data_IF_523068751819
#
_entry.id   IF_523068751819
#
_cell.length_a   1.000
_cell.length_b   1.000
_cell.length_c   1.000
_cell.angle_alpha   90.00
_cell.angle_beta   90.00
_cell.angle_gamma   90.00
#
_symmetry.space_group_name_H-M   'P 1'
#
loop_
_entity.id
_entity.type
_entity.pdbx_description
1 polymer ?
#
# COMPACT_ATOMS: atom_id res chain seq x y z
N UNK A 1 -0.78 -0.52 27.98
CA UNK A 1 0.49 0.47 27.77
C UNK A 1 1.41 0.07 26.90
N UNK A 2 1.58 1.29 25.93
CA UNK A 2 2.14 0.11 23.74
C UNK A 2 3.43 1.08 24.30
N UNK A 3 4.08 -0.12 24.06
CA UNK A 3 5.66 0.02 23.49
C UNK A 3 5.62 -1.65 22.69
N UNK A 4 5.88 -1.07 21.16
CA UNK A 4 7.56 -1.21 20.40
C UNK A 4 8.59 -2.08 21.67
N UNK A 5 8.85 -3.34 21.74
CA UNK A 5 9.82 -3.86 22.50
C UNK A 5 11.31 -2.72 21.86
N UNK A 6 10.99 -1.73 22.53
CA UNK A 6 12.55 -0.87 22.49
C UNK A 6 13.56 -1.39 23.95
N UNK A 7 14.53 -2.03 23.36
CA UNK A 7 15.68 -2.78 23.93
C UNK A 7 16.71 -1.24 23.81
N UNK A 8 16.88 -0.64 25.28
CA UNK A 8 17.57 0.43 25.40
C UNK A 8 17.33 2.16 24.95
N UNK A 9 15.55 1.87 24.41
CA UNK A 9 15.02 3.17 23.86
C UNK A 9 15.60 2.53 22.12
N UNK A 10 15.90 1.84 21.98
CA UNK A 10 15.60 1.51 20.23
C UNK A 10 15.02 0.29 19.97
N UNK A 11 14.66 0.45 18.74
CA UNK A 11 13.76 -0.89 18.18
C UNK A 11 14.63 -1.38 17.32
N UNK A 12 15.54 -2.43 17.14
CA UNK A 12 16.24 -3.11 16.06
C UNK A 12 15.43 -3.34 14.74
N UNK A 13 13.78 -3.72 14.85
CA UNK A 13 13.22 -3.73 13.72
C UNK A 13 13.05 -2.19 12.97
N UNK A 14 13.16 -1.66 13.09
CA UNK A 14 12.41 0.08 12.88
C UNK A 14 13.38 1.07 13.01
N UNK A 15 14.95 1.18 13.10
CA UNK A 15 15.59 1.76 13.44
C UNK A 15 17.30 1.53 12.55
N UNK A 16 17.41 2.63 12.50
CA UNK A 16 19.27 2.14 11.22
C UNK A 16 18.51 2.68 9.76
N UNK A 17 20.06 2.67 9.33
CA UNK A 17 19.66 2.97 7.46
C UNK A 17 20.00 1.88 6.83
N UNK A 18 18.79 1.85 5.54
CA UNK A 18 19.16 0.99 4.59
C UNK A 18 20.75 0.40 4.30
N UNK A 19 20.61 -0.30 3.86
CA UNK A 19 22.06 -0.46 2.99
C UNK A 19 22.36 -0.07 1.98
N UNK A 20 21.04 0.39 1.15
CA UNK A 20 21.31 1.09 -0.50
C UNK A 20 20.03 2.05 -0.38
N UNK A 21 20.52 2.54 -1.42
CA UNK A 21 19.31 3.85 -1.53
C UNK A 21 18.38 3.75 -2.47
N UNK A 22 17.34 4.51 -2.32
CA UNK A 22 16.16 4.13 -3.48
C UNK A 22 15.18 5.16 -3.24
N UNK A 23 14.79 5.50 -4.77
CA UNK A 23 13.43 6.37 -4.89
C UNK A 23 12.24 6.17 -4.94
N UNK A 24 10.86 6.88 -5.53
CA UNK A 24 9.84 6.66 -5.58
C UNK A 24 9.61 7.23 -7.40
N UNK A 25 9.11 6.58 -7.95
CA UNK A 25 7.94 6.62 -9.38
C UNK A 25 6.87 6.60 -8.64
N UNK A 26 5.66 7.55 -9.34
CA UNK A 26 4.45 7.94 -8.91
C UNK A 26 3.47 7.45 -10.10
N UNK A 27 2.77 6.36 -10.84
CA UNK A 27 2.29 6.09 -11.75
C UNK A 27 0.29 6.36 -11.24
N UNK A 28 -0.09 7.87 -12.32
CA UNK A 28 -1.34 7.77 -12.53
C UNK A 28 -2.43 6.82 -12.01
N UNK A 29 -3.30 7.22 -11.34
CA UNK A 29 -4.41 6.22 -11.74
C UNK A 29 -5.34 7.46 -12.22
N UNK A 30 -6.23 7.11 -12.95
CA UNK A 30 -7.34 7.99 -13.87
C UNK A 30 -8.34 7.78 -13.52
N UNK A 31 -9.18 8.87 -12.77
CA UNK A 31 -11.17 8.33 -13.13
C UNK A 31 -11.50 8.47 -14.73
N UNK A 32 -12.06 7.54 -15.19
CA UNK A 32 -12.18 7.12 -16.85
C UNK A 32 -13.55 8.24 -16.92
N UNK A 33 -14.47 8.08 -16.03
CA UNK A 33 -15.49 8.73 -16.14
C UNK A 33 -15.19 10.84 -15.55
N UNK A 34 -14.56 11.15 -15.22
CA UNK A 34 -14.00 12.13 -14.90
C UNK A 34 -12.75 13.00 -15.99
N UNK A 35 -11.91 11.88 -16.44
CA UNK A 35 -10.81 11.76 -17.52
C UNK A 35 -10.25 12.76 -16.61
N UNK A 36 -9.46 12.55 -15.61
CA UNK A 36 -8.46 12.98 -14.53
C UNK A 36 -7.82 12.19 -13.72
N UNK A 37 -6.54 12.51 -13.55
CA UNK A 37 -5.82 12.15 -12.39
C UNK A 37 -6.22 11.98 -10.75
N UNK A 38 -6.64 10.84 -10.42
CA UNK A 38 -7.58 11.07 -8.69
C UNK A 38 -6.97 10.43 -8.21
N UNK A 39 -5.62 9.93 -8.19
CA UNK A 39 -4.46 9.11 -7.38
C UNK A 39 -3.20 8.97 -8.28
N UNK A 40 -2.12 9.10 -7.05
CA UNK A 40 -1.15 8.59 -7.67
C UNK A 40 -0.54 7.39 -6.89
N UNK A 41 -0.27 5.86 -7.63
CA UNK A 41 0.50 4.90 -6.77
C UNK A 41 2.00 5.10 -6.48
N UNK A 42 2.38 5.47 -5.40
CA UNK A 42 4.05 5.32 -4.79
C UNK A 42 4.67 4.02 -4.97
N UNK A 43 5.40 3.62 -6.31
CA UNK A 43 6.30 2.66 -6.19
C UNK A 43 7.71 2.86 -6.19
N UNK A 44 8.66 2.21 -5.45
CA UNK A 44 9.82 2.09 -5.12
C UNK A 44 10.81 1.81 -6.24
N UNK A 45 12.00 2.50 -6.31
CA UNK A 45 12.73 2.16 -7.76
C UNK A 45 14.55 2.33 -7.46
N UNK A 46 15.01 1.70 -7.93
CA UNK A 46 16.70 1.82 -7.99
C UNK A 46 16.65 3.51 -8.29
N UNK A 47 17.72 4.21 -7.35
CA UNK A 47 18.07 5.79 -8.07
C UNK A 47 18.36 6.06 -9.46
N UNK A 48 18.51 4.81 -10.19
CA UNK A 48 19.21 4.67 -11.87
C UNK A 48 17.62 4.14 -12.75
N UNK A 49 16.24 4.16 -11.83
CA UNK A 49 14.97 3.70 -12.07
C UNK A 49 15.33 2.11 -12.50
N UNK A 50 15.73 1.37 -11.75
CA UNK A 50 15.74 0.05 -11.27
C UNK A 50 14.04 -0.20 -10.97
N UNK A 51 13.56 -1.56 -11.50
CA UNK A 51 11.89 -2.03 -10.78
C UNK A 51 12.22 -1.96 -9.51
N UNK A 52 10.71 -1.58 -8.84
CA UNK A 52 10.41 -2.38 -7.68
C UNK A 52 10.61 -3.74 -7.04
N UNK A 53 10.70 -4.37 -8.14
CA UNK A 53 10.69 -5.90 -7.93
C UNK A 53 12.51 -6.12 -7.62
N UNK A 54 13.59 -5.17 -8.28
CA UNK A 54 15.00 -5.31 -8.22
C UNK A 54 15.21 -4.51 -6.96
N UNK A 55 14.23 -3.62 -6.39
CA UNK A 55 14.40 -3.23 -4.99
C UNK A 55 13.99 -4.27 -4.45
N UNK A 56 13.08 -4.84 -3.80
CA UNK A 56 12.26 -5.92 -3.38
C UNK A 56 13.35 -6.73 -2.90
N UNK A 57 13.78 -7.56 -4.19
CA UNK A 57 15.25 -8.68 -4.52
C UNK A 57 16.30 -8.42 -3.12
N UNK A 58 16.58 -7.10 -2.96
CA UNK A 58 17.70 -6.90 -1.97
C UNK A 58 17.11 -6.57 -0.90
N UNK A 59 16.05 -7.12 -0.66
CA UNK A 59 15.15 -6.36 1.10
C UNK A 59 15.03 -8.40 1.68
N UNK A 60 16.40 -8.47 2.63
CA UNK A 60 16.36 -9.67 3.29
C UNK A 60 15.08 -9.34 4.37
N UNK A 61 14.39 -10.59 4.80
CA UNK A 61 13.50 -10.70 6.34
C UNK A 61 13.48 -9.47 7.65
N UNK A 62 14.57 -9.56 7.58
CA UNK A 62 15.15 -8.04 8.88
C UNK A 62 15.12 -6.62 8.46
N UNK A 63 15.09 -6.93 6.81
CA UNK A 63 15.15 -5.22 6.45
C UNK A 63 13.59 -5.06 6.16
N UNK A 64 12.84 -5.73 5.63
CA UNK A 64 11.47 -6.17 5.35
C UNK A 64 10.58 -4.50 6.11
N UNK A 65 10.63 -4.53 7.57
CA UNK A 65 9.76 -3.49 8.14
C UNK A 65 10.35 -2.38 7.69
N UNK A 66 12.04 -2.23 7.74
CA UNK A 66 12.67 -0.74 7.83
C UNK A 66 12.45 -0.67 6.12
N UNK A 67 12.05 -1.22 5.37
CA UNK A 67 12.40 -0.75 3.85
C UNK A 67 10.64 -0.34 3.63
N UNK A 68 9.69 -1.02 4.14
CA UNK A 68 8.37 -0.53 4.06
C UNK A 68 7.93 0.78 5.12
N UNK A 69 9.00 1.23 5.99
CA UNK A 69 8.18 2.43 6.45
C UNK A 69 9.18 3.07 5.91
N UNK A 70 10.47 3.28 5.39
CA UNK A 70 11.18 4.20 4.40
C UNK A 70 10.61 4.61 3.00
N UNK A 71 10.00 3.68 2.29
CA UNK A 71 8.91 3.61 1.61
C UNK A 71 7.94 4.76 1.92
N UNK A 72 6.77 4.07 2.78
CA UNK A 72 5.95 4.93 3.34
C UNK A 72 6.24 6.73 3.76
N UNK A 73 7.35 6.63 4.03
CA UNK A 73 8.22 8.31 4.63
C UNK A 73 8.08 8.72 3.25
N UNK A 74 8.98 8.34 2.55
CA UNK A 74 9.55 8.92 1.32
C UNK A 74 8.82 9.24 0.26
N UNK A 75 7.80 8.12 0.18
CA UNK A 75 6.70 8.55 -0.56
C UNK A 75 6.05 9.84 -0.45
N UNK A 76 5.76 9.80 0.93
CA UNK A 76 4.92 11.38 1.12
C UNK A 76 6.01 12.78 0.85
N UNK A 77 7.21 12.38 1.33
CA UNK A 77 7.82 13.46 1.22
C UNK A 77 8.14 14.21 -0.23
N UNK A 78 8.73 13.42 -1.24
CA UNK A 78 8.81 13.46 -2.28
C UNK A 78 7.16 13.73 -3.28
N UNK A 79 6.57 13.38 -2.93
CA UNK A 79 5.07 13.84 -3.42
C UNK A 79 4.70 15.07 -3.01
N UNK A 80 4.75 15.46 -1.92
CA UNK A 80 4.48 16.50 -1.48
C UNK A 80 5.68 17.82 -1.85
N UNK A 81 6.91 17.30 -2.05
CA UNK A 81 7.73 18.30 -2.70
C UNK A 81 7.78 18.61 -4.27
N UNK A 82 7.07 17.50 -4.82
CA UNK A 82 6.53 17.71 -6.35
C UNK A 82 5.24 18.42 -6.48
N UNK A 83 4.92 18.97 -5.47
CA UNK A 83 3.49 19.64 -5.21
C UNK A 83 2.30 18.71 -5.68
N UNK A 84 2.41 17.65 -5.10
CA UNK A 84 0.92 16.54 -5.52
C UNK A 84 -0.20 17.11 -4.62
N UNK A 85 -1.50 16.86 -5.64
CA UNK A 85 -2.33 17.06 -4.28
C UNK A 85 -3.38 16.53 -4.66
N UNK A 86 -3.29 15.15 -5.34
CA UNK A 86 -4.14 14.09 -5.23
C UNK A 86 -3.99 13.44 -4.15
N UNK A 87 -5.08 12.38 -3.96
CA UNK A 87 -4.54 11.10 -3.14
C UNK A 87 -3.13 10.50 -3.89
N UNK A 88 -2.47 9.88 -3.01
CA UNK A 88 -1.23 8.98 -2.81
C UNK A 88 -1.82 7.76 -2.25
N UNK A 89 -1.48 6.90 -3.41
CA UNK A 89 -1.57 5.00 -2.84
C UNK A 89 0.01 4.71 -2.51
N UNK A 90 -0.03 4.04 -1.22
CA UNK A 90 0.97 3.36 -0.68
C UNK A 90 0.99 1.91 -0.68
N UNK A 91 1.94 1.21 -1.45
CA UNK A 91 2.03 -0.70 -1.11
C UNK A 91 2.40 -0.56 0.74
N UNK A 92 1.79 -1.36 1.12
CA UNK A 92 1.80 -1.66 2.52
C UNK A 92 1.91 -3.44 3.05
N UNK A 93 2.86 -3.35 3.63
CA UNK A 93 3.28 -4.97 4.28
C UNK A 93 2.42 -5.34 5.06
N UNK A 94 1.34 -6.10 4.93
CA UNK A 94 0.67 -6.81 6.34
C UNK A 94 1.25 -7.39 7.70
N UNK A 95 2.14 -8.20 7.14
CA UNK A 95 3.52 -8.95 8.08
C UNK A 95 3.80 -8.08 8.67
N UNK A 96 4.21 -7.21 8.12
CA UNK A 96 5.68 -6.33 9.13
C UNK A 96 4.82 -5.19 10.25
N UNK A 97 3.32 -5.35 10.55
CA UNK A 97 2.50 -4.68 11.12
C UNK A 97 2.08 -5.77 12.47
N UNK A 98 2.64 -5.40 13.46
CA UNK A 98 2.17 -6.96 14.71
C UNK A 98 1.30 -6.01 15.57
N UNK A 99 1.28 -4.27 15.45
CA UNK A 99 0.70 -2.83 16.19
C UNK A 99 0.35 -1.46 15.71
N UNK A 100 -0.69 -1.95 14.55
CA UNK A 100 -0.92 -1.08 14.15
C UNK A 100 -1.23 0.42 14.11
N UNK A 101 -1.66 0.76 15.03
CA UNK A 101 -0.98 2.36 15.98
C UNK A 101 0.54 2.59 16.13
N UNK A 102 0.90 1.49 16.59
CA UNK A 102 2.75 2.47 16.84
C UNK A 102 3.27 2.20 15.03
N UNK A 103 2.88 1.13 14.42
CA UNK A 103 3.92 0.76 13.18
C UNK A 103 3.50 2.32 12.25
N UNK A 104 2.25 3.00 12.18
CA UNK A 104 2.01 4.30 11.59
C UNK A 104 2.86 5.36 11.67
N UNK A 105 2.97 5.68 13.20
CA UNK A 105 3.21 6.77 13.58
C UNK A 105 4.39 7.36 13.06
N UNK A 106 5.05 6.82 12.18
CA UNK A 106 6.68 7.46 10.97
C UNK A 106 6.06 7.94 9.74
N UNK A 107 5.05 7.68 9.56
CA UNK A 107 3.99 7.95 8.20
C UNK A 107 2.88 9.16 8.96
N UNK A 108 2.44 9.12 9.85
CA UNK A 108 1.91 10.18 10.07
C UNK A 108 2.41 11.37 10.86
N UNK A 109 3.94 11.22 11.24
CA UNK A 109 5.42 12.11 11.39
C UNK A 109 5.42 12.86 9.82
N UNK A 110 5.92 11.94 9.15
CA UNK A 110 5.97 12.77 8.06
C UNK A 110 5.20 13.47 7.11
N UNK A 111 3.54 12.89 6.81
CA UNK A 111 2.62 13.68 6.38
C UNK A 111 2.37 14.96 7.71
N UNK A 112 2.58 14.77 8.64
CA UNK A 112 2.71 16.02 9.66
C UNK A 112 4.05 17.14 9.08
N UNK A 113 5.16 16.39 8.72
CA UNK A 113 6.16 17.43 8.46
C UNK A 113 6.01 17.94 7.31
N UNK A 114 5.48 17.62 6.22
CA UNK A 114 5.27 18.08 4.70
C UNK A 114 3.74 18.52 4.93
N UNK A 115 2.80 18.54 5.68
CA UNK A 115 1.37 19.02 5.13
C UNK A 115 0.79 18.58 4.31
N UNK A 116 1.45 16.94 4.67
CA UNK A 116 0.51 16.36 3.64
C UNK A 116 -1.03 15.78 4.36
N UNK A 117 -2.33 15.61 3.72
CA UNK A 117 -3.28 15.32 4.14
C UNK A 117 -3.64 14.03 4.51
N UNK A 118 -3.54 13.65 5.74
CA UNK A 118 -4.13 12.05 5.96
C UNK A 118 -4.46 11.56 5.24
N UNK A 119 -6.36 11.95 4.76
CA UNK A 119 -7.28 11.25 3.99
C UNK A 119 -7.02 11.28 2.50
N UNK A 120 -6.04 11.73 2.39
CA UNK A 120 -5.17 11.41 0.88
C UNK A 120 -4.21 10.31 0.80
N UNK A 121 -3.92 9.61 1.94
CA UNK A 121 -3.16 8.57 1.71
C UNK A 121 -3.78 7.14 2.02
N UNK A 122 -3.81 6.97 0.67
CA UNK A 122 -4.83 4.93 0.56
C UNK A 122 -3.60 4.10 0.55
N UNK A 123 -3.56 3.22 2.05
CA UNK A 123 -2.72 1.75 1.94
C UNK A 123 -2.98 0.72 1.48
N UNK A 124 -2.36 0.13 0.27
CA UNK A 124 -2.50 -0.98 -0.70
C UNK A 124 -1.91 -1.91 0.48
N UNK A 125 -3.12 -2.86 0.48
CA UNK A 125 -2.94 -4.49 1.08
C UNK A 125 -2.57 -5.32 0.18
N UNK A 126 -1.37 -5.54 -0.25
CA UNK A 126 -1.03 -6.66 -1.77
C UNK A 126 -1.52 -7.95 -0.70
N UNK A 127 -2.11 -9.23 -1.04
CA UNK A 127 -2.39 -10.53 -0.40
C UNK A 127 -1.33 -11.65 -0.72
N UNK A 128 -0.49 -10.78 -1.24
CA UNK A 128 0.84 -11.84 -1.28
C UNK A 128 1.67 -13.15 -0.75
N UNK A 129 1.00 -12.91 0.79
CA UNK A 129 1.64 -13.40 2.08
C UNK A 129 0.00 -14.07 2.52
N UNK A 130 -0.09 -15.56 2.25
CA UNK A 130 -1.21 -16.06 3.06
C UNK A 130 -1.54 -15.38 4.57
N UNK A 131 -2.84 -14.98 4.07
CA UNK A 131 -3.98 -14.51 5.38
C UNK A 131 -3.99 -15.49 6.37
N UNK A 132 -3.41 -16.33 6.89
CA UNK A 132 -3.44 -16.94 7.90
C UNK A 132 -3.91 -16.55 9.15
N UNK A 133 -4.14 -14.95 9.20
CA UNK A 133 -4.72 -14.37 10.42
C UNK A 133 -5.68 -13.32 9.06
N UNK A 134 -6.67 -13.57 9.29
CA UNK A 134 -8.38 -12.53 8.68
C UNK A 134 -8.40 -11.02 9.99
N UNK A 135 -8.59 -11.96 10.95
CA UNK A 135 -8.58 -10.52 12.08
C UNK A 135 -8.01 -9.78 12.42
N UNK A 136 -6.51 -10.45 12.18
CA UNK A 136 -5.34 -9.24 12.11
C UNK A 136 -5.05 -8.18 11.20
N UNK A 137 -5.70 -8.45 9.94
CA UNK A 137 -6.17 -7.84 8.59
C UNK A 137 -7.13 -6.93 8.94
N UNK A 138 -8.47 -7.59 9.42
CA UNK A 138 -9.45 -7.09 9.84
C UNK A 138 -9.45 -5.52 11.06
N UNK A 139 -8.24 -5.54 12.04
CA UNK A 139 -7.48 -5.03 12.58
C UNK A 139 -6.97 -3.57 12.06
N UNK A 140 -5.94 -3.96 11.33
CA UNK A 140 -5.42 -3.29 10.32
C UNK A 140 -5.97 -2.41 9.86
N UNK A 141 -7.02 -2.48 8.96
CA UNK A 141 -8.05 -1.76 8.40
C UNK A 141 -8.91 -0.92 8.82
N UNK A 142 -9.26 -1.32 9.95
CA UNK A 142 -10.14 -0.66 10.87
C UNK A 142 -9.47 0.30 11.63
N UNK A 143 -8.34 0.33 12.48
CA UNK A 143 -7.40 0.88 12.93
C UNK A 143 -7.10 2.25 12.03
N UNK A 144 -6.66 1.73 10.62
CA UNK A 144 -6.58 3.15 9.47
C UNK A 144 -7.57 3.73 9.21
N UNK A 145 -8.62 3.51 9.37
CA UNK A 145 -9.83 3.87 8.91
C UNK A 145 -10.20 4.57 9.98
N UNK A 146 -10.15 4.74 11.54
CA UNK A 146 -10.14 5.60 12.61
C UNK A 146 -9.45 6.57 12.92
N UNK A 147 -7.78 6.80 11.92
CA UNK A 147 -7.09 6.87 12.03
C UNK A 147 -7.57 8.27 11.20
N UNK A 148 -7.80 7.88 10.26
CA UNK A 148 -8.44 9.04 8.67
C UNK A 148 -7.98 8.41 7.27
N UNK A 149 -7.17 7.42 7.20
CA UNK A 149 -6.84 7.04 6.12
C UNK A 149 -8.09 6.10 5.46
N UNK A 150 -7.28 5.63 4.39
CA UNK A 150 -8.23 4.84 3.17
C UNK A 150 -7.54 3.88 3.02
N UNK A 151 -8.31 2.30 2.48
CA UNK A 151 -7.12 1.51 2.23
C UNK A 151 -7.56 0.79 0.89
N UNK A 152 -6.63 0.27 0.16
CA UNK A 152 -7.48 -0.87 -0.98
C UNK A 152 -7.04 -1.91 -0.69
N UNK A 153 -7.33 -3.26 -1.35
CA UNK A 153 -7.13 -4.60 -1.39
C UNK A 153 -6.34 -4.68 -2.95
N UNK A 154 -5.53 -4.87 -3.20
CA UNK A 154 -4.56 -5.24 -4.23
C UNK A 154 -4.64 -6.48 -4.57
N UNK A 155 -4.36 -6.25 -6.09
CA UNK A 155 -4.31 -7.99 -6.64
C UNK A 155 -5.97 -8.52 -7.04
N UNK A 156 -6.93 -8.05 -7.11
CA UNK A 156 -7.96 -8.68 -6.64
C UNK A 156 -8.33 -9.97 -7.84
N UNK A 157 -8.78 -11.16 -7.39
CA UNK A 157 -8.97 -12.03 -8.36
C UNK A 157 -7.59 -13.20 -8.75
N UNK A 158 -6.89 -13.24 -8.23
CA UNK A 158 -5.43 -13.34 -8.46
C UNK A 158 -5.45 -15.04 -7.35
N UNK A 159 -6.43 -15.87 -7.16
CA UNK A 159 -6.89 -16.72 -6.12
C UNK A 159 -6.82 -16.58 -4.75
N UNK A 160 -5.71 -15.51 -4.50
CA UNK A 160 -5.82 -15.27 -3.54
C UNK A 160 -6.55 -14.18 -2.56
N UNK A 161 -6.74 -13.32 -3.31
CA UNK A 161 -7.86 -12.42 -2.97
C UNK A 161 -9.44 -12.65 -3.34
N UNK A 162 -10.08 -12.75 -2.91
CA UNK A 162 -11.37 -13.61 -3.49
C UNK A 162 -12.97 -12.79 -2.61
N UNK A 163 -13.67 -13.40 -3.41
CA UNK A 163 -14.74 -13.07 -2.52
C UNK A 163 -15.02 -12.90 -1.43
N UNK A 164 -14.41 -13.96 -0.35
CA UNK A 164 -14.99 -14.19 1.01
C UNK A 164 -14.21 -13.51 1.45
N UNK A 165 -12.79 -13.05 0.84
CA UNK A 165 -12.29 -11.44 1.57
C UNK A 165 -13.10 -10.17 1.97
N UNK A 166 -13.83 -10.05 1.11
CA UNK A 166 -14.71 -9.26 1.10
C UNK A 166 -15.67 -9.51 2.09
N UNK A 167 -16.03 -10.67 2.80
CA UNK A 167 -17.17 -10.35 3.77
C UNK A 167 -16.62 -10.01 5.00
N UNK A 168 -15.37 -10.00 5.26
CA UNK A 168 -15.01 -9.68 6.78
C UNK A 168 -14.06 -8.65 6.90
N UNK A 169 -13.50 -7.91 5.41
CA UNK A 169 -12.83 -6.71 5.16
C UNK A 169 -13.42 -5.75 4.84
N UNK A 170 -13.64 -4.36 4.72
CA UNK A 170 -14.29 -3.81 4.30
C UNK A 170 -13.19 -2.13 3.60
N UNK A 171 -12.74 -2.39 2.44
CA UNK A 171 -11.88 -1.68 1.86
C UNK A 171 -12.72 -0.62 0.85
N UNK A 172 -11.71 0.34 1.23
CA UNK A 172 -12.16 2.03 0.35
C UNK A 172 -12.27 1.48 -0.95
N UNK A 173 -11.33 0.40 -1.35
CA UNK A 173 -11.11 0.60 -3.11
C UNK A 173 -10.19 -0.90 -3.03
N UNK A 174 -10.78 -1.72 -4.20
CA UNK A 174 -10.56 -2.76 -4.81
C UNK A 174 -9.28 -2.35 -5.52
N UNK A 175 -8.37 -3.07 -6.40
CA UNK A 175 -7.48 -3.12 -7.81
C UNK A 175 -8.05 -4.49 -8.30
N UNK A 176 -8.18 -4.99 -9.13
CA UNK A 176 -8.00 -5.53 -9.85
C UNK A 176 -6.72 -6.24 -10.36
N UNK A 177 -6.63 -7.64 -10.28
CA UNK A 177 -5.12 -7.91 -10.40
C UNK A 177 -5.04 -7.58 -12.51
N UNK A 178 -3.68 -7.28 -12.87
CA UNK A 178 -3.48 -6.90 -14.33
C UNK A 178 -3.69 -8.44 -14.99
N UNK A 179 -3.27 -9.43 -14.68
CA UNK A 179 -3.67 -10.49 -15.37
C UNK A 179 -4.93 -10.82 -15.79
N UNK A 180 -6.28 -10.83 -15.25
CA UNK A 180 -7.61 -10.77 -15.39
C UNK A 180 -7.92 -9.42 -16.40
N UNK A 181 -7.00 -8.44 -16.49
CA UNK A 181 -7.54 -7.03 -17.24
C UNK A 181 -6.87 -7.28 -18.50
N UNK A 182 -4.98 -7.59 -18.60
CA UNK A 182 -4.45 -7.63 -20.08
C UNK A 182 -5.35 -8.82 -20.72
N UNK A 183 -5.21 -8.02 -21.98
CA UNK A 183 -6.18 -8.96 -23.11
C UNK A 183 -7.35 -9.23 -22.86
N UNK A 184 -7.77 -8.51 -22.03
CA UNK A 184 -9.50 -8.56 -21.89
C UNK A 184 -10.55 -8.24 -22.85
N UNK A 185 -10.05 -7.21 -23.60
CA UNK A 185 -10.14 -6.68 -24.94
C UNK A 185 -10.76 -8.62 -25.86
N UNK A 186 -10.00 -8.98 -25.87
CA UNK A 186 -10.32 -9.93 -26.75
C UNK A 186 -10.51 -11.34 -26.44
N UNK A 187 -10.69 -11.62 -24.88
CA UNK A 187 -10.87 -12.83 -24.46
C UNK A 187 -12.37 -12.53 -23.75
N UNK A 188 -13.36 -13.00 -24.00
CA UNK A 188 -14.86 -13.34 -23.78
C UNK A 188 -14.96 -13.71 -22.24
N UNK A 189 -14.35 -14.59 -21.65
CA UNK A 189 -14.29 -15.52 -20.46
C UNK A 189 -13.57 -14.06 -19.08
N UNK A 190 -12.57 -13.31 -19.59
CA UNK A 190 -11.87 -12.40 -19.24
C UNK A 190 -13.10 -11.47 -19.07
N UNK A 191 -13.62 -10.82 -19.90
CA UNK A 191 -14.62 -9.61 -20.00
C UNK A 191 -16.31 -10.03 -19.03
N UNK A 192 -16.54 -11.41 -18.96
CA UNK A 192 -17.54 -12.02 -18.18
C UNK A 192 -16.98 -11.57 -16.85
N UNK A 193 -15.77 -12.17 -16.40
CA UNK A 193 -15.33 -12.00 -14.92
C UNK A 193 -15.16 -10.70 -14.46
N UNK A 194 -14.73 -9.53 -15.38
CA UNK A 194 -14.42 -8.06 -15.25
C UNK A 194 -15.89 -7.87 -14.64
N UNK A 195 -17.25 -8.03 -16.03
CA UNK A 195 -18.43 -7.44 -15.49
C UNK A 195 -19.11 -7.86 -14.64
N UNK A 196 -19.01 -9.36 -13.92
CA UNK A 196 -19.25 -9.60 -13.09
C UNK A 196 -18.72 -8.41 -11.35
N UNK A 197 -17.25 -8.32 -11.51
CA UNK A 197 -16.54 -7.48 -10.35
C UNK A 197 -17.07 -6.24 -10.62
N UNK A 198 -16.61 -5.79 -11.41
CA UNK A 198 -17.61 -3.99 -11.48
C UNK A 198 -18.78 -3.61 -11.50
N UNK A 199 -19.64 -4.79 -11.55
CA UNK A 199 -21.25 -4.83 -11.92
C UNK A 199 -21.99 -3.53 -10.77
N UNK A 200 -22.13 -2.53 -12.24
CA UNK A 200 -22.96 -1.00 -11.41
C UNK A 200 -24.52 -1.80 -10.54
N UNK A 201 -24.32 -0.67 -9.35
CA UNK A 201 -25.27 -0.30 -8.79
C UNK A 201 -26.65 -0.26 -9.54
#
# INVERSE_FOLDING_TARGET
>A
MSQCARVNGSCHRCEGELPFEFTMAFQPIVDLSLARIVTYEALARGTNGESAKSMIAKVTDDLRYRFDQACRVKAIEMASALGMQTNLSINFLPNAVNEPKACIQPTLAASKRVGWPIHRLIFEITETERVHDRQHLRNIINTYHSLGFQTALDDFGNGYANLDLLTDLTPDKLKIDRELVVRCDSDHRRQVLLSAIISPR
#
